data_IF_013932261623
#
_entry.id   IF_013932261623
#
_cell.length_a   1.000
_cell.length_b   1.000
_cell.length_c   1.000
_cell.angle_alpha   90.00
_cell.angle_beta   90.00
_cell.angle_gamma   90.00
#
_symmetry.space_group_name_H-M   'P 1'
#
loop_
_entity.id
_entity.type
_entity.pdbx_description
1 polymer ?
#
# COMPACT_ATOMS: atom_id res chain seq x y z
N UNK A 1 5.12 3.37 -30.31
CA UNK A 1 4.76 4.60 -29.16
C UNK A 1 3.30 4.87 -29.24
N UNK A 2 2.27 3.81 -28.35
CA UNK A 2 1.34 4.33 -28.53
C UNK A 2 0.81 5.24 -27.16
N UNK A 3 0.47 6.11 -27.54
CA UNK A 3 0.27 7.08 -26.81
C UNK A 3 -0.81 6.83 -26.31
N UNK A 4 -0.48 6.38 -24.85
CA UNK A 4 -1.73 5.64 -23.68
C UNK A 4 -2.43 6.87 -23.43
N UNK A 5 -4.24 6.93 -23.76
CA UNK A 5 -4.49 7.95 -23.32
C UNK A 5 -4.88 7.78 -22.00
N UNK A 6 -4.06 8.36 -21.18
CA UNK A 6 -3.35 8.62 -19.60
C UNK A 6 -4.53 9.62 -19.37
N UNK A 7 -5.26 10.65 -20.04
CA UNK A 7 -5.88 11.66 -19.38
C UNK A 7 -7.42 10.84 -18.93
N UNK A 8 -8.10 9.46 -19.61
CA UNK A 8 -8.94 8.94 -19.42
C UNK A 8 -8.68 7.96 -18.70
N UNK A 9 -7.61 7.76 -18.07
CA UNK A 9 -7.75 6.86 -16.86
C UNK A 9 -7.00 7.41 -15.52
N UNK A 10 -7.07 8.92 -15.77
CA UNK A 10 -6.69 9.57 -14.29
C UNK A 10 -7.58 10.29 -14.08
N UNK A 11 -9.06 10.82 -15.13
CA UNK A 11 -10.07 11.29 -14.20
C UNK A 11 -10.47 10.83 -13.40
N UNK A 12 -10.63 9.74 -12.84
CA UNK A 12 -11.16 8.97 -11.60
C UNK A 12 -10.29 8.78 -10.61
N UNK A 13 -8.95 9.60 -10.52
CA UNK A 13 -8.03 9.80 -9.81
C UNK A 13 -7.57 11.20 -9.35
N UNK A 14 -7.57 11.86 -8.38
CA UNK A 14 -6.91 13.21 -8.33
C UNK A 14 -5.88 13.23 -8.48
N UNK A 15 -5.11 13.32 -9.41
CA UNK A 15 -4.03 13.16 -9.63
C UNK A 15 -3.46 13.75 -11.02
N UNK A 16 -2.90 14.57 -10.90
CA UNK A 16 -2.22 15.37 -11.97
C UNK A 16 -1.27 14.96 -12.72
N UNK A 17 -1.55 14.93 -13.76
CA UNK A 17 -0.34 13.88 -15.15
C UNK A 17 0.58 15.06 -15.15
N UNK A 18 1.76 15.05 -15.54
CA UNK A 18 3.30 15.64 -15.34
C UNK A 18 3.84 15.10 -16.62
N UNK A 19 4.18 15.49 -18.13
CA UNK A 19 5.09 15.20 -18.61
C UNK A 19 6.21 15.30 -18.20
N UNK A 20 7.28 14.33 -18.36
CA UNK A 20 8.96 13.59 -18.04
C UNK A 20 9.85 14.77 -18.17
N UNK A 21 9.15 15.61 -19.01
CA UNK A 21 10.41 16.99 -19.10
C UNK A 21 9.98 18.20 -18.17
N UNK A 22 9.09 18.17 -17.35
CA UNK A 22 9.17 19.47 -16.58
C UNK A 22 10.26 19.14 -15.38
N UNK A 23 11.07 20.09 -15.25
CA UNK A 23 11.18 20.15 -13.47
C UNK A 23 10.57 20.17 -12.32
N UNK A 24 10.32 19.32 -11.60
CA UNK A 24 9.48 19.30 -10.32
C UNK A 24 10.45 20.04 -9.29
N UNK A 25 9.80 20.72 -8.54
CA UNK A 25 10.05 20.89 -7.20
C UNK A 25 9.14 20.05 -6.39
N UNK A 26 10.11 18.65 -6.12
CA UNK A 26 9.77 17.49 -5.52
C UNK A 26 9.00 18.07 -3.35
N UNK A 27 9.00 19.16 -2.97
CA UNK A 27 8.42 19.66 -2.24
C UNK A 27 7.34 18.76 -2.09
N UNK A 28 7.06 18.20 -0.60
CA UNK A 28 5.85 17.68 -0.21
C UNK A 28 5.22 16.69 -1.24
N UNK A 29 5.86 16.07 -1.89
CA UNK A 29 5.48 14.73 -2.56
C UNK A 29 5.80 13.65 -1.19
N UNK A 30 4.08 12.91 -1.32
CA UNK A 30 3.70 12.26 -0.69
C UNK A 30 4.11 10.82 -0.82
N UNK A 31 3.50 10.66 -2.07
CA UNK A 31 3.73 9.46 -3.03
C UNK A 31 3.90 9.09 -4.70
N UNK A 32 4.24 8.21 -4.91
CA UNK A 32 4.20 8.39 -6.63
C UNK A 32 3.77 7.05 -6.96
N UNK A 33 2.79 7.19 -8.19
CA UNK A 33 2.48 5.72 -8.54
C UNK A 33 2.81 5.64 -10.25
N UNK A 34 3.39 4.33 -10.41
CA UNK A 34 4.00 3.81 -11.51
C UNK A 34 3.40 2.94 -12.39
N UNK A 35 2.22 3.35 -13.52
CA UNK A 35 2.06 2.44 -14.47
C UNK A 35 2.73 1.59 -15.41
N UNK A 36 2.53 0.24 -15.22
CA UNK A 36 3.50 -0.50 -16.53
C UNK A 36 2.80 -0.93 -17.56
N UNK A 37 2.89 -1.49 -18.65
CA UNK A 37 2.65 -2.14 -19.76
C UNK A 37 1.53 -3.78 -19.39
N UNK A 38 2.39 -3.98 -18.24
CA UNK A 38 2.23 -5.39 -18.16
C UNK A 38 2.48 -5.39 -16.07
N UNK A 39 2.37 -6.81 -15.45
CA UNK A 39 2.86 -6.90 -14.49
C UNK A 39 3.76 -7.07 -14.17
N UNK A 40 4.77 -8.13 -14.98
CA UNK A 40 6.16 -8.38 -14.81
C UNK A 40 7.41 -7.41 -14.74
N UNK A 41 6.92 -6.72 -16.09
CA UNK A 41 7.44 -5.02 -15.85
C UNK A 41 7.38 -4.24 -14.24
N UNK A 42 6.18 -4.41 -13.72
CA UNK A 42 6.06 -3.71 -12.37
C UNK A 42 6.39 -4.72 -11.63
N UNK A 43 6.64 -5.38 -11.35
CA UNK A 43 7.31 -6.26 -10.35
C UNK A 43 8.62 -6.38 -10.40
N UNK A 44 9.53 -6.60 -11.88
CA UNK A 44 10.71 -6.33 -11.69
C UNK A 44 11.40 -4.74 -11.46
N UNK A 45 10.47 -4.01 -11.65
CA UNK A 45 10.59 -2.73 -11.13
C UNK A 45 10.77 -2.04 -10.05
N UNK A 46 9.63 -2.82 -9.04
CA UNK A 46 9.30 -3.30 -7.38
C UNK A 46 10.28 -3.41 -6.75
N UNK A 47 10.85 -4.47 -7.32
CA UNK A 47 12.28 -4.97 -7.07
C UNK A 47 13.09 -4.11 -7.07
N UNK A 48 13.92 -3.93 -7.91
CA UNK A 48 14.99 -2.85 -8.55
C UNK A 48 14.74 -1.81 -7.90
N UNK A 49 13.33 -0.90 -7.41
CA UNK A 49 13.90 -0.01 -6.61
C UNK A 49 13.82 -0.51 -5.05
N UNK A 50 13.04 -1.48 -4.44
CA UNK A 50 13.33 -2.17 -2.96
C UNK A 50 14.71 -1.92 -2.93
N UNK A 51 15.58 -3.43 -3.88
CA UNK A 51 16.69 -3.36 -3.81
C UNK A 51 17.83 -1.85 -3.81
N UNK A 52 17.57 -1.23 -4.27
CA UNK A 52 18.61 -0.06 -4.33
C UNK A 52 18.23 1.49 -3.89
N UNK A 53 17.16 1.61 -3.75
CA UNK A 53 16.63 2.26 -3.12
C UNK A 53 15.89 2.63 -1.54
N UNK A 54 15.93 1.27 -1.12
CA UNK A 54 15.07 0.67 -0.05
C UNK A 54 15.42 1.40 1.65
N UNK A 55 17.00 2.36 1.60
CA UNK A 55 17.07 2.83 2.50
C UNK A 55 16.08 4.45 2.46
N UNK A 56 15.91 4.72 1.91
CA UNK A 56 14.86 5.95 1.42
C UNK A 56 13.62 5.66 1.13
N UNK A 57 12.91 4.69 0.40
CA UNK A 57 11.65 4.54 -0.07
C UNK A 57 11.25 3.21 0.22
N UNK A 58 10.30 3.03 0.37
CA UNK A 58 9.53 1.71 0.27
C UNK A 58 8.78 1.58 -1.34
N UNK A 59 8.52 0.18 -2.05
CA UNK A 59 8.18 0.33 -3.19
C UNK A 59 6.87 -0.87 -3.08
N UNK A 60 5.66 -0.38 -3.27
CA UNK A 60 4.50 -1.90 -3.42
C UNK A 60 3.95 -2.15 -4.81
N UNK A 61 4.34 -3.36 -4.93
CA UNK A 61 3.62 -3.80 -6.40
C UNK A 61 1.86 -3.99 -5.70
N UNK A 62 1.15 -3.67 -6.69
CA UNK A 62 0.01 -3.31 -6.91
C UNK A 62 -0.76 -4.23 -7.56
N UNK A 63 -1.79 -5.18 -7.23
CA UNK A 63 -2.38 -6.07 -7.92
C UNK A 63 -2.99 -5.65 -9.65
N UNK A 64 -3.33 -4.57 -10.31
CA UNK A 64 -3.31 -3.50 -11.38
C UNK A 64 -2.20 -3.26 -12.47
N UNK A 65 -1.07 -3.95 -12.69
CA UNK A 65 0.29 -3.52 -12.80
C UNK A 65 0.95 -2.27 -12.35
N UNK A 66 0.61 -1.74 -11.43
CA UNK A 66 1.67 -0.83 -10.79
C UNK A 66 2.36 -0.81 -9.89
N UNK A 67 3.12 0.16 -9.39
CA UNK A 67 4.14 0.55 -8.32
C UNK A 67 3.45 1.72 -7.86
N UNK A 68 3.58 1.37 -6.11
CA UNK A 68 3.04 2.81 -5.08
C UNK A 68 4.69 2.86 -4.25
N UNK A 69 5.60 4.31 -4.37
CA UNK A 69 6.13 4.39 -3.90
C UNK A 69 6.02 5.42 -2.83
N UNK A 70 6.84 5.40 -1.98
CA UNK A 70 6.38 5.98 -0.58
C UNK A 70 7.85 6.31 0.36
N UNK A 71 7.85 7.35 1.23
CA UNK A 71 9.07 7.21 2.00
C UNK A 71 9.10 6.09 2.84
N UNK A 72 10.34 5.06 3.36
CA UNK A 72 10.13 4.22 3.98
C UNK A 72 10.31 4.86 5.43
N UNK A 73 10.15 6.13 6.13
CA UNK A 73 9.52 6.58 7.21
C UNK A 73 8.19 6.31 7.25
N UNK A 74 7.44 5.73 6.12
CA UNK A 74 5.96 6.03 6.12
C UNK A 74 5.56 4.80 5.88
N UNK A 75 4.48 4.01 7.02
CA UNK A 75 3.95 3.14 6.47
C UNK A 75 2.46 3.20 7.01
N UNK A 76 1.22 2.56 6.34
CA UNK A 76 -0.12 1.81 7.44
C UNK A 76 0.31 1.71 8.65
N UNK A 77 1.50 0.73 9.23
CA UNK A 77 1.28 0.66 10.54
C UNK A 77 1.63 1.59 11.31
N UNK A 78 2.73 2.91 11.14
CA UNK A 78 3.40 3.54 11.46
C UNK A 78 2.90 4.75 11.78
N UNK A 79 1.92 4.73 10.65
CA UNK A 79 0.56 5.92 10.78
C UNK A 79 -0.68 5.70 12.09
N UNK A 80 -0.75 4.31 11.83
CA UNK A 80 -1.94 3.74 12.94
C UNK A 80 -1.17 3.78 14.68
N UNK A 81 0.10 3.74 14.94
CA UNK A 81 0.97 3.75 15.60
C UNK A 81 1.11 5.09 16.54
N UNK A 82 1.32 5.94 15.29
CA UNK A 82 1.10 7.74 15.86
C UNK A 82 -0.25 8.29 16.16
N UNK A 83 -1.48 7.44 15.86
CA UNK A 83 -2.50 7.67 15.99
C UNK A 83 -2.70 7.12 17.37
N UNK A 84 -2.47 6.10 17.47
CA UNK A 84 -2.83 5.55 18.72
C UNK A 84 -1.78 6.06 19.59
N UNK A 85 -0.98 6.51 19.47
CA UNK A 85 -0.38 7.55 20.79
C UNK A 85 -1.04 8.11 21.22
N UNK A 86 -1.31 9.23 20.12
CA UNK A 86 -2.35 10.69 20.20
C UNK A 86 -3.88 10.73 21.06
N UNK A 87 -4.15 9.44 20.34
CA UNK A 87 -5.46 8.93 21.23
C UNK A 87 -5.48 8.14 22.55
N UNK A 88 -4.25 7.73 23.21
CA UNK A 88 -3.81 6.87 23.88
C UNK A 88 -4.96 5.99 24.10
N UNK A 89 -4.69 5.07 22.87
CA UNK A 89 -5.43 3.73 23.09
C UNK A 89 -4.19 2.66 22.91
N UNK A 90 -4.78 1.08 23.24
CA UNK A 90 -3.53 0.43 24.00
C UNK A 90 -3.63 -0.25 23.00
N UNK A 91 -2.84 -0.92 22.00
CA UNK A 91 -2.08 -1.54 20.98
C UNK A 91 -3.30 -2.97 20.47
N UNK A 92 -3.10 -3.30 22.27
CA UNK A 92 -4.05 -4.46 22.02
C UNK A 92 -5.30 -4.66 21.50
N UNK A 93 -5.83 -3.57 21.73
CA UNK A 93 -7.25 -2.72 21.57
C UNK A 93 -7.29 -2.47 19.66
N UNK A 94 -6.17 -2.94 19.01
CA UNK A 94 -6.49 -2.32 17.58
C UNK A 94 -6.51 -3.43 16.71
N UNK A 95 -7.40 -3.82 15.81
CA UNK A 95 -7.87 -5.08 15.10
C UNK A 95 -7.24 -4.01 13.24
N UNK A 96 -6.68 -4.87 12.81
CA UNK A 96 -6.06 -4.15 11.25
C UNK A 96 -6.95 -5.40 10.71
N UNK A 97 -7.21 -4.54 9.08
CA UNK A 97 -7.98 -5.69 8.03
C UNK A 97 -6.92 -5.17 6.47
N UNK A 98 -6.67 -5.92 5.79
CA UNK A 98 -5.99 -6.02 4.55
C UNK A 98 -5.53 -6.92 3.40
N UNK A 99 -5.69 -6.73 2.16
CA UNK A 99 -5.59 -7.65 1.07
C UNK A 99 -4.15 -7.72 0.31
N UNK A 100 -3.02 -6.78 0.01
CA UNK A 100 -2.27 -6.36 -0.18
C UNK A 100 -0.69 -6.33 0.30
N UNK A 101 0.10 -5.97 -0.16
CA UNK A 101 1.39 -5.98 0.14
C UNK A 101 1.46 -4.99 0.92
N UNK A 102 1.03 -3.68 1.21
CA UNK A 102 1.50 -2.56 1.83
C UNK A 102 0.39 -2.62 2.44
N UNK A 103 0.06 -4.09 2.91
CA UNK A 103 -0.91 -4.50 4.68
C UNK A 103 -0.37 -5.09 5.49
N UNK A 104 1.14 -5.17 4.74
CA UNK A 104 2.18 -6.66 5.59
C UNK A 104 2.23 -5.86 7.10
N UNK A 105 2.95 -5.01 6.99
CA UNK A 105 3.41 -4.22 8.17
C UNK A 105 2.46 -4.24 8.94
N UNK A 106 1.12 -3.26 9.17
CA UNK A 106 0.19 -3.52 10.18
C UNK A 106 -0.90 -4.49 10.65
N UNK A 107 -0.50 -5.80 9.79
CA UNK A 107 -1.40 -7.05 9.85
C UNK A 107 -0.64 -7.73 11.07
N UNK A 108 0.81 -7.55 10.69
CA UNK A 108 1.86 -8.07 11.84
C UNK A 108 1.81 -7.10 12.85
N UNK A 109 2.08 -6.22 13.26
CA UNK A 109 1.92 -5.14 14.26
C UNK A 109 0.77 -4.98 15.33
N UNK A 110 -0.41 -5.19 14.93
CA UNK A 110 -1.51 -5.19 16.12
C UNK A 110 -2.29 -6.60 15.43
N UNK A 111 -3.55 -6.54 16.23
CA UNK A 111 -4.39 -8.04 15.26
C UNK A 111 -4.90 -8.09 14.23
N UNK A 112 -4.01 -8.42 13.39
CA UNK A 112 -4.20 -8.74 11.94
C UNK A 112 -4.96 -9.52 11.21
N UNK A 113 -6.12 -9.01 10.25
CA UNK A 113 -6.98 -10.55 9.55
C UNK A 113 -6.52 -10.13 8.30
N UNK A 114 -6.56 -10.54 7.53
CA UNK A 114 -6.63 -10.82 5.57
C UNK A 114 -7.84 -11.47 5.30
N UNK A 115 -7.77 -10.61 4.30
CA UNK A 115 -9.15 -10.80 3.50
C UNK A 115 -9.26 -12.48 2.83
N UNK A 116 -10.15 -13.04 2.21
CA UNK A 116 -9.90 -14.14 2.08
C UNK A 116 -9.14 -14.37 0.19
N UNK A 117 -9.26 -13.18 -0.52
CA UNK A 117 -8.91 -13.02 -1.58
C UNK A 117 -7.45 -12.27 -1.64
N UNK A 118 -6.72 -11.87 -0.60
CA UNK A 118 -5.52 -11.57 -0.17
C UNK A 118 -4.50 -12.29 -0.75
N UNK A 119 -3.53 -11.25 -1.03
CA UNK A 119 -2.27 -11.68 -1.64
C UNK A 119 -1.81 -13.05 -0.94
N UNK A 120 -0.73 -14.25 -0.97
CA UNK A 120 -0.86 -15.25 -0.08
C UNK A 120 -0.05 -15.07 0.65
N UNK A 121 1.00 -13.95 0.64
CA UNK A 121 2.04 -13.63 1.73
C UNK A 121 1.58 -13.06 3.08
N UNK A 122 0.29 -12.39 2.76
CA UNK A 122 -0.34 -12.09 3.89
C UNK A 122 -0.50 -13.16 4.84
N UNK A 123 -1.64 -14.57 4.08
CA UNK A 123 -1.64 -15.85 4.69
C UNK A 123 -0.68 -16.13 5.56
N UNK A 124 0.74 -15.95 5.42
CA UNK A 124 1.53 -16.54 5.96
C UNK A 124 2.14 -15.96 6.93
N UNK A 125 1.57 -14.68 7.53
CA UNK A 125 1.65 -13.64 8.22
C UNK A 125 0.59 -13.64 9.22
N UNK A 126 -0.78 -14.11 9.09
CA UNK A 126 -1.71 -14.68 9.72
C UNK A 126 -2.51 -15.70 9.24
N UNK A 127 -3.21 -16.22 10.40
CA UNK A 127 -4.49 -17.37 10.18
C UNK A 127 -5.80 -17.07 10.95
N UNK A 128 -5.83 -15.23 10.71
CA UNK A 128 -7.21 -14.99 10.93
C UNK A 128 -7.42 -13.80 9.25
N UNK A 129 -8.73 -15.17 8.72
CA UNK A 129 -9.35 -15.03 7.10
C UNK A 129 -10.47 -14.68 7.47
N UNK A 130 -11.33 -13.57 7.44
CA UNK A 130 -12.08 -13.58 7.11
C UNK A 130 -12.77 -13.12 5.24
N UNK A 131 -13.86 -13.12 5.62
CA UNK A 131 -14.56 -12.25 3.68
C UNK A 131 -15.02 -11.11 3.45
N UNK A 132 -14.88 -10.01 4.76
CA UNK A 132 -15.45 -9.00 4.86
C UNK A 132 -14.92 -8.33 5.93
N UNK A 133 -15.04 -7.52 5.94
CA UNK A 133 -15.14 -6.37 6.97
C UNK A 133 -15.79 -6.45 8.15
N UNK A 134 -16.97 -6.70 7.60
CA UNK A 134 -18.68 -6.64 8.20
C UNK A 134 -18.01 -7.81 9.22
N UNK A 135 -17.85 -8.92 8.82
CA UNK A 135 -17.41 -10.31 9.30
C UNK A 135 -16.50 -10.03 10.60
N UNK A 136 -15.00 -9.63 10.50
CA UNK A 136 -14.59 -8.74 11.31
C UNK A 136 -14.94 -8.06 12.32
N UNK A 137 -15.59 -6.92 12.04
CA UNK A 137 -16.63 -6.55 13.01
C UNK A 137 -17.63 -7.23 14.28
N UNK A 138 -18.16 -8.28 13.28
CA UNK A 138 -18.79 -9.24 14.33
C UNK A 138 -18.12 -10.31 15.61
N UNK A 139 -16.74 -10.69 14.34
CA UNK A 139 -16.24 -11.10 15.63
C UNK A 139 -15.46 -10.26 16.89
N UNK A 140 -15.18 -9.57 16.46
CA UNK A 140 -14.47 -8.21 17.39
C UNK A 140 -15.45 -7.56 18.91
N UNK A 141 -17.11 -7.41 18.21
CA UNK A 141 -17.79 -7.21 18.80
C UNK A 141 -18.44 -7.83 19.64
N UNK A 142 -18.19 -9.17 19.67
CA UNK A 142 -19.22 -10.74 20.63
C UNK A 142 -17.76 -10.67 21.47
#
# INVERSE_FOLDING_TARGET
KEDMNLEKTMSHFCCSLFESRVEFEYKDLTKIEARYSNKEDAWERNEYINNKYGEYVNSYFLTSNSIEIISNKTSKSHAITVLLEKLHIAKENVYTIGDGYSDMEMIRDFNGYCMEDSVPELKEITSNVVNSVSELVKIVME
#
